data_IF_001769736859
#
_entry.id   IF_001769736859
#
_cell.length_a   1.000
_cell.length_b   1.000
_cell.length_c   1.000
_cell.angle_alpha   90.00
_cell.angle_beta   90.00
_cell.angle_gamma   90.00
#
_symmetry.space_group_name_H-M   'P 1'
#
loop_
_entity.id
_entity.type
_entity.pdbx_description
1 polymer ?
#
# COMPACT_ATOMS: atom_id res chain seq x y z
N UNK A 1 19.37 -2.22 -0.39
CA UNK A 1 18.54 -2.51 -1.72
C UNK A 1 17.19 -2.14 -1.44
N UNK A 2 16.74 -1.76 -2.47
CA UNK A 2 15.20 -1.34 -2.42
C UNK A 2 14.86 -2.46 -2.72
N UNK A 3 13.60 -2.58 -1.64
CA UNK A 3 13.22 -3.94 -1.37
C UNK A 3 11.65 -4.31 -3.21
N UNK A 4 11.58 -3.46 -3.06
CA UNK A 4 10.67 -3.65 -4.38
C UNK A 4 11.06 -4.19 -5.51
N UNK A 5 12.69 -3.83 -5.75
CA UNK A 5 12.92 -4.82 -6.84
C UNK A 5 13.90 -5.72 -6.63
N UNK A 6 13.65 -6.34 -5.39
CA UNK A 6 14.27 -7.41 -5.01
C UNK A 6 13.28 -8.48 -5.11
N UNK A 7 13.46 -9.93 -5.09
CA UNK A 7 12.31 -11.27 -5.25
C UNK A 7 12.21 -11.56 -3.17
N UNK A 8 12.56 -10.57 -2.42
CA UNK A 8 11.83 -10.37 -0.98
C UNK A 8 10.48 -9.91 -1.07
N UNK A 9 9.23 -10.48 -0.57
CA UNK A 9 8.11 -10.00 0.45
C UNK A 9 8.12 -8.42 0.24
N UNK A 10 7.00 -7.86 -0.28
CA UNK A 10 6.58 -6.60 -0.58
C UNK A 10 5.38 -6.74 0.28
N UNK A 11 5.58 -5.79 1.84
CA UNK A 11 4.60 -5.78 2.41
C UNK A 11 3.39 -4.90 2.13
N UNK A 12 1.95 -5.00 2.52
CA UNK A 12 0.79 -4.68 2.64
C UNK A 12 1.55 -2.65 2.35
N UNK A 13 1.07 -2.05 1.35
CA UNK A 13 1.15 -0.71 1.18
C UNK A 13 0.35 -0.08 -0.08
N UNK A 14 -0.04 1.07 -0.13
CA UNK A 14 -0.51 2.01 -1.59
C UNK A 14 0.53 2.25 -1.97
N UNK A 15 0.76 2.52 -3.73
CA UNK A 15 1.98 3.33 -3.89
C UNK A 15 1.99 4.56 -3.74
N UNK A 16 3.08 4.93 -3.39
CA UNK A 16 3.78 6.33 -3.39
C UNK A 16 3.21 7.01 -1.77
N UNK A 17 2.94 6.08 -1.12
CA UNK A 17 2.62 6.57 0.56
C UNK A 17 3.76 7.20 1.31
N UNK A 18 5.01 7.59 -0.11
CA UNK A 18 6.43 8.13 0.52
C UNK A 18 5.75 10.12 0.19
N UNK A 19 4.80 10.13 -0.96
CA UNK A 19 4.15 11.69 -1.01
C UNK A 19 3.24 12.19 -0.77
N UNK A 20 3.71 13.18 -0.53
CA UNK A 20 2.40 14.14 0.20
C UNK A 20 0.71 14.08 -0.57
N UNK A 21 0.02 14.15 0.50
CA UNK A 21 -1.45 13.68 -0.37
C UNK A 21 -2.34 14.51 -1.46
N UNK A 22 -1.51 15.62 -2.13
CA UNK A 22 -1.63 16.63 -3.09
C UNK A 22 -0.88 15.73 -4.44
N UNK A 23 -0.19 15.39 -4.34
CA UNK A 23 0.64 14.50 -5.18
C UNK A 23 0.54 12.87 -4.87
N UNK A 24 -0.67 12.41 -4.77
CA UNK A 24 -0.80 10.97 -4.31
C UNK A 24 -0.85 10.46 -5.73
N UNK A 25 -0.11 9.05 -5.62
CA UNK A 25 -0.91 7.77 -6.78
C UNK A 25 -2.20 7.72 -6.45
N UNK A 26 -3.39 8.10 -7.52
CA UNK A 26 -4.22 7.26 -7.49
C UNK A 26 -4.91 6.00 -8.57
N UNK A 27 -4.06 5.66 -9.13
CA UNK A 27 -4.48 4.52 -9.82
C UNK A 27 -2.95 4.24 -10.27
N UNK A 28 -2.54 2.88 -10.57
CA UNK A 28 -1.12 2.22 -11.13
C UNK A 28 -2.02 0.69 -12.04
N UNK A 29 -1.15 0.73 -13.27
CA UNK A 29 -1.13 -0.65 -14.22
C UNK A 29 0.19 -1.35 -14.08
N UNK A 30 0.01 -2.27 -13.59
CA UNK A 30 1.21 -3.28 -13.27
C UNK A 30 1.13 -4.46 -14.54
N UNK A 31 2.38 -4.63 -15.58
CA UNK A 31 1.85 -5.62 -16.35
C UNK A 31 3.58 -6.55 -16.34
N UNK A 32 2.89 -8.00 -16.45
CA UNK A 32 4.16 -9.09 -16.20
C UNK A 32 4.81 -9.05 -17.14
N UNK A 33 5.91 -8.72 -17.76
CA UNK A 33 6.78 -9.68 -19.17
C UNK A 33 7.56 -10.67 -19.35
N UNK A 34 7.82 -10.83 -17.97
CA UNK A 34 8.86 -12.30 -17.38
C UNK A 34 7.91 -12.65 -16.35
N UNK A 35 7.19 -13.86 -16.01
CA UNK A 35 6.74 -14.43 -14.42
C UNK A 35 7.92 -15.00 -13.83
N UNK A 36 7.80 -14.84 -12.71
CA UNK A 36 8.86 -15.90 -11.69
C UNK A 36 8.69 -16.96 -11.81
N UNK A 37 9.49 -18.09 -11.62
CA UNK A 37 9.48 -19.85 -11.64
C UNK A 37 8.64 -20.38 -10.84
N UNK A 38 8.79 -19.46 -9.25
CA UNK A 38 7.63 -19.67 -8.47
C UNK A 38 7.34 -18.28 -7.50
N UNK A 39 6.16 -18.22 -6.82
CA UNK A 39 5.52 -17.43 -5.79
C UNK A 39 5.69 -16.10 -6.47
N UNK A 40 5.57 -14.98 -5.49
CA UNK A 40 5.24 -13.47 -6.34
C UNK A 40 4.22 -13.42 -6.65
N UNK A 41 2.64 -14.01 -6.05
CA UNK A 41 1.38 -13.98 -6.12
C UNK A 41 1.02 -12.34 -5.54
N UNK A 42 0.65 -11.74 -6.24
CA UNK A 42 -0.42 -10.23 -5.83
C UNK A 42 -1.10 -10.57 -4.98
N UNK A 43 -1.31 -9.66 -4.28
CA UNK A 43 -3.05 -9.82 -2.79
C UNK A 43 -3.29 -8.02 -3.12
N UNK A 44 -4.34 -7.86 -3.30
CA UNK A 44 -5.35 -6.21 -3.41
C UNK A 44 -6.39 -6.57 -2.69
N UNK A 45 -6.28 -5.81 -1.24
CA UNK A 45 -7.73 -5.21 -0.99
C UNK A 45 -7.97 -3.79 -1.34
N UNK A 46 -9.77 -3.64 -1.33
CA UNK A 46 -10.18 -2.56 -1.24
C UNK A 46 -9.92 -1.42 -0.06
N UNK A 47 -9.30 -0.42 -0.17
CA UNK A 47 -9.04 0.15 1.36
C UNK A 47 -9.97 0.79 1.55
N UNK A 48 -11.74 1.06 1.13
CA UNK A 48 -12.83 1.28 1.38
C UNK A 48 -13.52 0.24 2.22
N UNK A 49 -12.79 -0.98 2.38
CA UNK A 49 -13.41 -2.37 3.07
C UNK A 49 -12.96 -1.98 4.24
N UNK A 50 -11.54 -1.90 4.16
CA UNK A 50 -10.63 -1.45 5.46
C UNK A 50 -11.69 -0.56 6.40
N UNK A 51 -11.50 0.30 5.87
CA UNK A 51 -12.36 1.99 6.28
C UNK A 51 -13.69 1.79 7.13
N UNK A 52 -14.70 0.81 6.47
CA UNK A 52 -15.63 0.52 6.71
C UNK A 52 -15.51 -0.67 7.63
N UNK A 53 -14.79 -1.85 8.22
CA UNK A 53 -14.37 -2.50 9.32
C UNK A 53 -14.15 -1.66 10.10
N UNK A 54 -12.87 -0.93 9.49
CA UNK A 54 -12.34 0.17 11.11
C UNK A 54 -13.67 1.26 11.76
N UNK A 55 -14.30 1.43 11.29
CA UNK A 55 -15.66 2.37 11.58
C UNK A 55 -16.64 2.03 12.19
N UNK A 56 -16.64 1.04 11.56
CA UNK A 56 -17.45 -0.37 12.06
C UNK A 56 -17.42 -1.41 13.86
N UNK A 57 -15.88 -1.45 13.83
CA UNK A 57 -15.11 -1.31 15.17
C UNK A 57 -15.43 -0.53 15.79
N UNK A 58 -14.67 0.41 15.72
CA UNK A 58 -14.58 1.93 16.43
C UNK A 58 -14.14 2.93 15.43
N UNK A 59 -15.41 3.89 15.71
CA UNK A 59 -15.65 5.30 14.60
C UNK A 59 -14.28 6.16 14.95
N UNK A 60 -14.21 6.39 16.49
CA UNK A 60 -12.47 6.84 16.53
C UNK A 60 -11.75 6.69 16.16
N UNK A 61 -11.13 5.00 15.42
CA UNK A 61 -9.80 4.59 14.43
C UNK A 61 -10.12 5.94 13.26
N UNK A 62 -10.96 5.89 12.76
CA UNK A 62 -10.66 6.62 11.72
C UNK A 62 -10.81 8.15 11.57
N UNK A 63 -11.20 9.05 12.87
CA UNK A 63 -10.77 9.99 12.94
C UNK A 63 -9.46 10.33 13.78
N UNK A 64 -8.76 9.22 14.17
CA UNK A 64 -7.15 8.93 14.32
C UNK A 64 -6.44 9.36 13.05
N UNK A 65 -6.90 8.05 11.70
CA UNK A 65 -6.23 7.99 10.85
C UNK A 65 -6.40 8.64 10.02
N UNK A 66 -7.35 9.46 10.20
CA UNK A 66 -7.57 11.02 9.45
C UNK A 66 -6.95 12.45 9.47
N UNK A 67 -6.60 12.11 10.82
CA UNK A 67 -5.28 13.56 11.37
C UNK A 67 -4.00 13.32 10.32
N UNK A 68 -3.85 15.08 10.11
CA UNK A 68 -3.02 15.26 9.15
C UNK A 68 -1.21 15.21 9.40
N UNK A 69 -1.22 14.49 10.43
CA UNK A 69 0.31 13.98 11.44
C UNK A 69 0.47 12.62 11.80
N UNK A 70 -0.72 12.07 11.46
CA UNK A 70 -0.70 10.56 12.24
C UNK A 70 0.22 9.54 11.74
N UNK A 71 1.12 9.76 10.08
CA UNK A 71 1.57 9.01 10.10
C UNK A 71 3.25 9.86 9.25
N UNK A 72 4.11 9.70 9.71
CA UNK A 72 5.38 10.22 9.31
C UNK A 72 6.63 9.47 8.34
N UNK A 73 6.69 9.99 6.98
CA UNK A 73 7.76 8.95 6.72
C UNK A 73 9.03 9.86 6.55
N UNK A 74 10.04 9.56 7.23
CA UNK A 74 11.09 10.10 7.66
C UNK A 74 11.51 10.35 5.86
N UNK A 75 12.66 11.59 6.33
CA UNK A 75 13.87 11.63 4.86
C UNK A 75 14.60 10.33 4.88
N UNK A 76 14.73 10.41 3.20
CA UNK A 76 15.77 9.73 2.90
C UNK A 76 17.03 9.91 2.91
N UNK A 77 17.91 9.64 4.13
CA UNK A 77 19.35 9.88 4.41
C UNK A 77 20.47 9.80 3.25
N UNK A 78 19.83 9.28 2.19
CA UNK A 78 21.04 9.18 0.83
C UNK A 78 20.59 9.51 -0.28
N UNK A 79 19.48 10.62 -0.07
CA UNK A 79 18.81 11.63 -0.77
C UNK A 79 19.04 13.34 -0.54
N UNK A 80 19.71 13.95 -0.60
CA UNK A 80 19.74 15.27 -0.12
C UNK A 80 18.85 16.18 -0.70
N UNK A 81 18.36 16.30 -1.12
CA UNK A 81 16.81 16.47 -1.68
C UNK A 81 15.56 16.13 -0.53
N UNK A 82 15.73 14.66 -0.20
CA UNK A 82 14.53 14.15 0.48
C UNK A 82 14.12 15.02 1.49
N UNK A 83 12.45 15.31 1.61
CA UNK A 83 11.71 15.72 3.03
C UNK A 83 11.21 14.94 3.66
N UNK A 84 11.35 14.68 5.02
CA UNK A 84 10.14 14.18 5.86
C UNK A 84 8.73 14.55 5.50
N UNK A 85 7.63 13.37 5.25
CA UNK A 85 6.40 13.34 5.28
C UNK A 85 5.40 13.29 6.16
N UNK A 86 4.70 13.79 6.27
CA UNK A 86 3.53 14.02 7.43
C UNK A 86 2.06 13.89 6.61
N UNK A 87 1.42 13.23 7.09
CA UNK A 87 -0.29 12.86 6.37
C UNK A 87 -1.18 11.88 7.30
N UNK A 88 -2.03 11.95 6.81
CA UNK A 88 -3.23 11.33 6.81
C UNK A 88 -2.83 9.76 6.36
N UNK A 89 -3.64 8.78 6.69
CA UNK A 89 -3.58 7.53 6.37
C UNK A 89 -5.08 7.18 5.55
N UNK A 90 -5.97 7.99 5.85
CA UNK A 90 -7.50 8.11 5.24
C UNK A 90 -7.67 9.60 5.04
N UNK A 91 -7.88 10.23 3.92
CA UNK A 91 -8.41 11.43 3.48
C UNK A 91 -9.10 11.26 1.97
N UNK A 92 -9.98 12.37 1.92
CA UNK A 92 -10.94 12.76 1.22
C UNK A 92 -10.28 13.64 0.38
N UNK A 93 -10.31 13.37 -1.04
CA UNK A 93 -9.76 14.56 -1.89
C UNK A 93 -10.77 15.41 -2.69
N UNK A 94 -10.22 16.34 -3.33
CA UNK A 94 -11.20 17.04 -3.65
C UNK A 94 -12.14 16.65 -5.15
N UNK A 95 -12.09 15.38 -5.46
CA UNK A 95 -13.23 15.02 -6.60
C UNK A 95 -14.24 13.85 -5.19
N UNK A 96 -13.90 14.04 -4.01
CA UNK A 96 -14.84 13.53 -2.89
C UNK A 96 -14.63 11.56 -2.81
N UNK A 97 -13.27 11.48 -3.35
CA UNK A 97 -13.35 9.96 -3.33
C UNK A 97 -11.80 9.73 -1.70
N UNK A 98 -12.77 8.60 -1.33
CA UNK A 98 -11.66 8.50 -0.13
C UNK A 98 -10.40 7.49 -0.81
N UNK A 99 -9.36 8.07 -0.40
CA UNK A 99 -7.59 7.27 -0.70
C UNK A 99 -7.37 6.90 0.78
N UNK A 100 -6.12 5.94 0.73
CA UNK A 100 -5.25 5.27 2.44
C UNK A 100 -3.77 5.39 1.38
N UNK A 101 -3.44 5.78 2.46
CA UNK A 101 -1.97 6.31 2.62
C UNK A 101 -1.49 5.33 3.73
N UNK A 102 -1.00 4.54 3.03
CA UNK A 102 -0.11 3.21 3.76
C UNK A 102 0.90 2.45 3.78
N UNK A 103 1.34 1.71 4.85
CA UNK A 103 2.40 0.88 4.54
C UNK A 103 2.43 0.38 6.09
N UNK A 104 2.45 -0.93 5.82
CA UNK A 104 2.75 -2.04 7.35
C UNK A 104 4.04 -2.05 7.59
N UNK A 105 4.80 -2.05 6.79
CA UNK A 105 6.28 -1.70 7.29
C UNK A 105 6.99 -1.44 8.55
N UNK A 106 7.97 -2.29 9.11
CA UNK A 106 8.17 -1.58 10.32
C UNK A 106 9.41 -0.67 10.84
N UNK A 107 10.41 -0.22 9.49
CA UNK A 107 11.21 0.38 9.30
C UNK A 107 10.80 1.36 8.79
N UNK A 108 11.60 2.71 9.28
CA UNK A 108 11.61 4.35 8.20
C UNK A 108 10.35 4.55 8.54
N UNK A 109 9.17 4.40 9.19
CA UNK A 109 7.84 5.44 9.14
C UNK A 109 7.95 5.57 10.60
N UNK A 110 7.25 6.66 10.96
CA UNK A 110 7.06 7.00 12.58
C UNK A 110 5.95 7.65 12.51
N UNK A 111 4.84 6.73 13.70
CA UNK A 111 3.62 6.93 13.94
C UNK A 111 3.48 7.75 15.36
N UNK A 112 2.37 8.94 15.01
CA UNK A 112 2.04 9.69 16.46
C UNK A 112 2.17 9.00 17.69
N UNK A 113 2.32 9.26 18.96
CA UNK A 113 2.44 8.60 19.93
C UNK A 113 0.96 9.00 20.39
N UNK A 114 -0.08 7.74 20.23
CA UNK A 114 -0.97 7.56 20.60
C UNK A 114 -1.77 6.14 21.21
N UNK A 115 -1.78 5.76 22.10
CA UNK A 115 -2.43 4.29 22.60
C UNK A 115 -3.29 3.66 21.15
N UNK A 116 -4.00 4.19 21.36
CA UNK A 116 -5.38 4.04 19.90
C UNK A 116 -4.50 3.10 18.96
N UNK A 117 -3.27 4.21 18.73
CA UNK A 117 -2.56 3.62 17.41
C UNK A 117 -2.11 2.26 17.39
N UNK A 118 -1.65 2.08 18.85
CA UNK A 118 -1.51 0.28 18.47
C UNK A 118 -2.56 -0.26 18.64
N UNK A 119 -3.53 0.11 19.15
CA UNK A 119 -4.87 -1.36 18.70
C UNK A 119 -5.54 -1.34 17.40
N UNK A 120 -5.30 -0.05 16.52
CA UNK A 120 -5.55 0.26 15.52
C UNK A 120 -4.44 -0.94 14.49
N UNK A 121 -3.53 -1.05 14.73
CA UNK A 121 -2.39 -1.24 13.69
C UNK A 121 -2.82 -2.98 14.11
N UNK A 122 -2.66 -3.40 15.65
CA UNK A 122 -3.22 -4.85 15.77
C UNK A 122 -4.78 -5.26 14.70
N UNK A 123 -5.48 -4.39 15.06
CA UNK A 123 -7.31 -4.57 14.76
C UNK A 123 -6.63 -5.18 12.80
N UNK A 124 -5.71 -3.46 12.30
CA UNK A 124 -5.57 -4.17 10.64
C UNK A 124 -4.38 -5.34 10.25
N UNK A 125 -3.82 -5.72 11.35
CA UNK A 125 -2.85 -7.32 11.24
C UNK A 125 -4.39 -7.70 11.45
N UNK A 126 -4.59 -8.34 12.33
CA UNK A 126 -5.47 -9.78 12.36
C UNK A 126 -6.72 -9.77 11.64
N UNK A 127 -7.24 -8.45 10.64
CA UNK A 127 -7.92 -7.78 9.45
C UNK A 127 -7.29 -8.61 8.55
N UNK A 128 -6.39 -8.19 7.97
CA UNK A 128 -5.59 -8.57 6.89
C UNK A 128 -5.29 -9.81 6.81
N UNK A 129 -5.15 -10.68 8.02
CA UNK A 129 -5.16 -12.27 8.02
C UNK A 129 -6.25 -12.77 7.97
N UNK A 130 -7.19 -12.51 8.94
CA UNK A 130 -8.26 -13.31 9.33
C UNK A 130 -9.39 -13.06 8.03
N UNK A 131 -9.61 -12.20 7.27
CA UNK A 131 -10.69 -11.92 6.45
C UNK A 131 -10.12 -12.40 5.08
N UNK A 132 -9.55 -13.62 4.19
CA UNK A 132 -8.99 -13.77 3.42
C UNK A 132 -10.22 -13.58 1.73
N UNK A 133 -11.51 -13.62 2.59
CA UNK A 133 -12.90 -13.40 1.09
C UNK A 133 -12.86 -12.04 0.89
N UNK A 134 -12.09 -10.72 1.20
CA UNK A 134 -12.17 -10.01 0.77
C UNK A 134 -10.72 -9.43 0.06
N UNK A 135 -9.39 -10.92 0.12
CA UNK A 135 -8.53 -10.46 -0.36
C UNK A 135 -8.58 -10.90 -2.13
N UNK A 136 -8.17 -10.15 -2.90
CA UNK A 136 -8.10 -10.54 -4.57
C UNK A 136 -6.60 -10.82 -4.35
N UNK A 137 -6.71 -12.45 -4.67
CA UNK A 137 -5.24 -12.62 -5.44
C UNK A 137 -5.09 -13.14 -6.36
N UNK A 138 -3.94 -12.78 -7.22
CA UNK A 138 -3.47 -13.70 -8.77
C UNK A 138 -2.03 -13.40 -8.49
N UNK A 139 -1.86 -14.35 -9.36
CA UNK A 139 -0.40 -14.69 -9.81
C UNK A 139 -0.58 -14.49 -11.06
N UNK A 140 0.29 -13.19 -11.99
CA UNK A 140 0.54 -12.67 -13.15
C UNK A 140 1.54 -13.81 -13.94
N UNK A 141 0.53 -14.11 -14.89
CA UNK A 141 1.46 -15.27 -16.13
C UNK A 141 2.02 -13.97 -17.20
N UNK A 142 2.98 -14.52 -18.19
CA UNK A 142 3.67 -13.89 -19.01
C UNK A 142 2.49 -13.20 -19.98
N UNK A 143 2.74 -12.00 -20.27
CA UNK A 143 1.86 -10.64 -21.17
C UNK A 143 0.76 -10.60 -20.50
N UNK A 144 -0.02 -10.92 -19.00
CA UNK A 144 -0.90 -10.79 -17.92
C UNK A 144 -0.83 -9.44 -17.36
N UNK A 145 -1.60 -8.54 -17.09
CA UNK A 145 -1.82 -7.13 -16.30
C UNK A 145 -2.82 -7.10 -15.73
N UNK A 146 -2.84 -6.18 -14.75
CA UNK A 146 -3.99 -5.45 -14.22
C UNK A 146 -3.94 -3.85 -14.06
N UNK A 147 -4.95 -3.31 -13.79
CA UNK A 147 -5.00 -1.71 -14.13
C UNK A 147 -6.13 -1.85 -12.69
N UNK A 148 -5.54 -1.04 -11.36
CA UNK A 148 -6.21 -0.95 -10.19
C UNK A 148 -6.07 0.38 -9.68
N UNK A 149 -7.05 1.14 -8.81
CA UNK A 149 -7.20 2.33 -8.18
C UNK A 149 -6.09 1.77 -7.00
N UNK A 150 -5.34 3.23 -6.41
CA UNK A 150 -4.43 2.63 -6.10
C UNK A 150 -4.84 2.13 -4.22
N UNK A 151 -5.68 1.14 -4.35
CA UNK A 151 -6.29 -0.14 -3.78
C UNK A 151 -4.56 -0.30 -2.56
N UNK A 152 -5.05 -1.08 -1.45
CA UNK A 152 -3.99 -1.80 -0.41
C UNK A 152 -3.70 -2.91 -0.85
N UNK A 153 -2.04 -3.45 -1.46
CA UNK A 153 -1.76 -4.26 -1.90
C UNK A 153 -0.45 -4.86 -1.45
N UNK A 154 -0.28 -5.93 -1.43
CA UNK A 154 1.52 -6.61 -1.14
C UNK A 154 1.88 -8.00 -2.19
N UNK A 155 3.36 -7.91 -1.77
CA UNK A 155 3.68 -9.33 -2.79
C UNK A 155 3.95 -10.05 -2.36
N UNK A 156 3.80 -11.69 -2.36
CA UNK A 156 4.89 -12.53 -1.88
C UNK A 156 6.48 -12.64 -2.16
N UNK A 157 6.96 -13.25 -1.72
CA UNK A 157 8.83 -13.43 -2.37
C UNK A 157 8.40 -14.27 -3.12
N UNK A 158 9.62 -14.68 -4.17
CA UNK A 158 9.57 -15.18 -5.19
C UNK A 158 10.88 -15.85 -5.59
N UNK A 159 10.87 -16.71 -6.04
CA UNK A 159 12.17 -17.48 -6.75
C UNK A 159 12.16 -17.17 -8.45
N UNK A 160 13.33 -16.62 -9.15
CA UNK A 160 13.79 -16.25 -10.33
C UNK A 160 14.28 -17.70 -10.99
N UNK A 161 13.59 -18.08 -11.85
CA UNK A 161 13.72 -18.95 -13.46
C UNK A 161 15.01 -18.69 -13.83
N UNK A 162 15.60 -19.44 -15.11
CA UNK A 162 16.45 -19.05 -16.06
C UNK A 162 16.37 -17.71 -16.51
N UNK A 163 15.33 -17.15 -16.45
CA UNK A 163 14.95 -15.63 -17.12
C UNK A 163 14.43 -14.73 -15.52
N UNK A 164 15.02 -13.50 -15.48
CA UNK A 164 14.02 -12.69 -14.08
C UNK A 164 13.50 -12.47 -14.15
N UNK A 165 12.28 -12.32 -13.21
CA UNK A 165 11.04 -12.12 -12.99
C UNK A 165 11.11 -10.28 -13.53
N UNK A 166 10.02 -9.97 -14.48
CA UNK A 166 9.71 -9.14 -14.90
C UNK A 166 8.88 -7.97 -15.26
N UNK A 167 8.35 -7.30 -14.12
CA UNK A 167 6.98 -6.29 -14.24
C UNK A 167 7.33 -5.11 -14.75
N UNK A 168 6.30 -4.45 -15.19
CA UNK A 168 6.37 -3.07 -15.82
C UNK A 168 5.41 -2.51 -15.01
N UNK A 169 5.51 -1.32 -14.00
CA UNK A 169 4.43 -0.45 -13.91
C UNK A 169 4.33 0.78 -14.11
N UNK A 170 3.73 1.42 -14.30
CA UNK A 170 2.95 2.45 -14.50
C UNK A 170 1.90 3.34 -13.23
N UNK A 171 2.33 4.25 -13.17
CA UNK A 171 1.33 5.21 -12.13
C UNK A 171 1.16 6.42 -12.61
N UNK A 172 -0.57 6.58 -12.16
CA UNK A 172 -1.47 7.69 -12.60
C UNK A 172 -1.24 8.58 -11.61
N UNK A 173 -1.72 9.78 -11.88
CA UNK A 173 -2.20 11.09 -11.08
C UNK A 173 -3.69 11.02 -11.11
N UNK A 174 -4.28 10.12 -11.75
CA UNK A 174 -5.78 9.90 -11.69
C UNK A 174 -6.31 8.87 -11.93
N UNK A 175 -7.51 8.55 -10.74
CA UNK A 175 -8.34 7.33 -10.85
C UNK A 175 -8.61 7.10 -12.48
N UNK A 176 -8.90 5.42 -12.37
CA UNK A 176 -9.97 4.79 -13.56
C UNK A 176 -11.26 4.71 -12.94
N UNK A 177 -12.13 5.12 -14.36
CA UNK A 177 -13.57 4.90 -13.94
C UNK A 177 -13.74 3.62 -14.66
#
# INVERSE_FOLDING_TARGET
EYVPYTNKELNWHTDGYYYPTNFSVKSFLLHCENQAESGGKNHLIDHEIIYIFLRDHNPEFIDILMQKDIMEIPKNKNISSSKSIKGPVFYIDKENYLNMRYTSRKQNIVWKKDDMIKKIKIFLDNFLNDNEEYIFSLLLENNQGYLANNVLHRREEYVDGEKKRLLKRIRFLNRVN
#
